data_IF_485983719688
#
_entry.id   IF_485983719688
#
_cell.length_a   1.000
_cell.length_b   1.000
_cell.length_c   1.000
_cell.angle_alpha   90.00
_cell.angle_beta   90.00
_cell.angle_gamma   90.00
#
_symmetry.space_group_name_H-M   'P 1'
#
loop_
_entity.id
_entity.type
_entity.pdbx_description
1 polymer ?
#
# COMPACT_ATOMS: atom_id res chain seq x y z
N UNK A 1 -59.45 28.95 2.33
CA UNK A 1 -60.18 28.08 3.55
C UNK A 1 -59.33 27.40 4.03
N UNK A 2 -57.65 27.17 4.21
CA UNK A 2 -56.93 27.94 5.38
C UNK A 2 -56.66 26.61 6.38
N UNK A 3 -55.77 25.80 5.98
CA UNK A 3 -55.38 25.70 7.55
C UNK A 3 -53.23 25.51 7.26
N UNK A 4 -52.65 26.37 7.54
CA UNK A 4 -51.36 25.90 7.28
C UNK A 4 -50.85 25.32 8.94
N UNK A 5 -50.05 24.47 8.61
CA UNK A 5 -49.23 23.67 9.79
C UNK A 5 -47.88 24.20 9.96
N UNK A 6 -47.42 24.48 10.88
CA UNK A 6 -45.87 24.72 11.08
C UNK A 6 -44.89 23.93 11.06
N UNK A 7 -43.46 24.94 10.22
CA UNK A 7 -42.44 24.31 10.35
C UNK A 7 -41.77 24.50 11.83
N UNK A 8 -41.95 23.33 12.24
CA UNK A 8 -41.05 23.39 13.70
C UNK A 8 -39.61 23.30 13.41
N UNK A 9 -38.73 24.09 13.31
CA UNK A 9 -37.56 24.49 13.27
C UNK A 9 -36.94 23.48 14.17
N UNK A 10 -36.16 22.40 13.96
CA UNK A 10 -35.35 21.80 15.15
C UNK A 10 -33.81 22.42 14.37
N UNK A 11 -33.16 23.41 14.96
CA UNK A 11 -31.71 23.13 14.59
C UNK A 11 -31.08 22.21 15.57
N UNK A 12 -31.04 21.17 15.01
CA UNK A 12 -29.94 20.17 15.31
C UNK A 12 -28.83 20.28 14.36
N UNK A 13 -27.54 21.14 14.84
CA UNK A 13 -26.47 21.11 14.43
C UNK A 13 -25.78 19.71 14.03
N UNK A 14 -26.06 19.18 12.90
CA UNK A 14 -25.80 18.29 12.38
C UNK A 14 -23.72 18.72 12.24
N UNK A 15 -23.48 18.93 13.50
CA UNK A 15 -21.81 18.84 13.40
C UNK A 15 -21.84 17.23 12.39
N UNK A 16 -21.62 17.51 10.67
CA UNK A 16 -21.11 16.87 9.97
C UNK A 16 -19.36 17.42 9.85
N UNK A 17 -18.75 16.71 11.06
CA UNK A 17 -17.45 16.66 11.44
C UNK A 17 -17.30 15.32 10.23
N UNK A 18 -17.25 16.06 8.85
CA UNK A 18 -16.46 15.05 8.09
C UNK A 18 -15.15 14.63 8.89
N UNK A 19 -15.37 13.62 9.20
CA UNK A 19 -14.23 12.90 9.28
C UNK A 19 -13.21 12.74 7.78
N UNK A 20 -12.66 13.74 7.55
CA UNK A 20 -11.89 14.02 6.60
C UNK A 20 -10.35 13.66 7.62
N UNK A 21 -9.65 12.89 7.49
CA UNK A 21 -8.64 12.95 7.53
C UNK A 21 -7.47 14.38 7.21
N UNK A 22 -7.04 14.53 7.84
CA UNK A 22 -5.73 15.87 7.36
C UNK A 22 -5.38 15.39 5.92
N UNK A 23 -6.34 15.99 4.91
CA UNK A 23 -5.86 15.98 3.29
C UNK A 23 -4.17 16.51 3.28
N UNK A 24 -3.26 16.40 4.17
CA UNK A 24 -1.98 16.82 3.87
C UNK A 24 -1.25 15.50 3.02
N UNK A 25 -0.46 16.34 2.25
CA UNK A 25 0.22 15.18 1.28
C UNK A 25 0.78 14.23 2.11
N UNK A 26 1.28 13.35 2.24
CA UNK A 26 2.55 12.26 3.21
C UNK A 26 3.63 12.58 3.17
N UNK A 27 4.58 12.81 4.14
CA UNK A 27 5.98 13.29 3.83
C UNK A 27 6.77 12.65 3.06
N UNK A 28 7.66 12.72 1.90
CA UNK A 28 8.39 12.08 1.04
C UNK A 28 7.60 12.28 -0.29
N UNK A 29 5.92 11.79 -0.22
CA UNK A 29 4.93 11.22 -1.47
C UNK A 29 5.53 12.00 -2.78
N UNK A 30 5.40 13.40 -2.98
CA UNK A 30 6.06 14.40 -3.87
C UNK A 30 7.37 13.95 -4.61
N UNK A 31 8.53 13.90 -3.65
CA UNK A 31 9.73 13.33 -3.88
C UNK A 31 9.77 11.84 -4.79
N UNK A 32 8.78 11.10 -3.88
CA UNK A 32 8.89 9.31 -4.84
C UNK A 32 8.05 9.80 -6.35
N UNK A 33 7.05 10.73 -6.12
CA UNK A 33 6.50 10.78 -7.47
C UNK A 33 7.20 11.46 -8.82
N UNK A 34 8.36 12.66 -7.95
CA UNK A 34 9.06 13.04 -9.21
C UNK A 34 10.26 12.28 -9.44
N UNK A 35 10.84 11.14 -8.79
CA UNK A 35 11.47 9.98 -9.35
C UNK A 35 11.40 9.68 -10.42
N UNK A 36 12.31 8.91 -11.55
CA UNK A 36 11.85 8.00 -12.56
C UNK A 36 10.81 6.96 -12.21
N UNK A 37 10.06 6.50 -13.02
CA UNK A 37 8.99 4.81 -13.17
C UNK A 37 10.20 4.09 -12.82
N UNK A 38 9.75 2.94 -12.24
CA UNK A 38 10.20 1.80 -12.13
C UNK A 38 10.48 1.36 -13.22
N UNK A 39 11.65 0.09 -13.58
CA UNK A 39 11.78 -0.20 -14.88
C UNK A 39 10.76 -1.58 -14.79
N UNK A 40 10.89 -2.03 -15.85
CA UNK A 40 10.06 -3.52 -15.91
C UNK A 40 9.98 -4.34 -15.33
N UNK A 41 11.32 -4.99 -15.08
CA UNK A 41 11.81 -5.89 -14.47
C UNK A 41 11.14 -5.78 -12.77
N UNK A 42 11.52 -4.82 -12.09
CA UNK A 42 11.04 -3.99 -11.06
C UNK A 42 9.04 -4.02 -11.04
N UNK A 43 8.39 -3.90 -11.91
CA UNK A 43 7.43 -3.70 -12.11
C UNK A 43 6.81 -5.34 -12.28
N UNK A 44 7.03 -6.00 -12.63
CA UNK A 44 6.65 -7.55 -12.63
C UNK A 44 7.33 -8.15 -11.05
N UNK A 45 8.55 -7.89 -11.05
CA UNK A 45 8.73 -8.57 -9.36
C UNK A 45 7.64 -7.94 -8.74
N UNK A 46 7.11 -7.27 -8.67
CA UNK A 46 5.76 -6.18 -7.94
C UNK A 46 4.30 -6.38 -8.01
N UNK A 47 3.85 -7.15 -9.81
CA UNK A 47 3.23 -7.12 -10.69
C UNK A 47 2.40 -8.77 -9.79
N UNK A 48 1.23 -9.03 -10.49
CA UNK A 48 0.32 -9.56 -10.12
C UNK A 48 0.91 -11.70 -10.34
N UNK A 49 0.41 -12.19 -8.82
CA UNK A 49 1.10 -14.17 -8.75
C UNK A 49 -0.12 -15.02 -9.43
N UNK A 50 0.43 -15.40 -10.58
CA UNK A 50 -0.07 -16.80 -11.22
C UNK A 50 -0.63 -17.86 -10.15
N UNK A 51 -0.08 -17.69 -9.22
CA UNK A 51 0.23 -18.84 -8.33
C UNK A 51 -0.87 -18.63 -7.06
N UNK A 52 -1.41 -17.21 -6.90
CA UNK A 52 -2.00 -16.74 -5.95
C UNK A 52 -3.04 -15.72 -6.16
N UNK A 53 -3.83 -16.14 -7.46
CA UNK A 53 -4.86 -15.67 -8.13
C UNK A 53 -6.12 -16.80 -8.04
N UNK A 54 -7.54 -15.94 -8.07
CA UNK A 54 -8.96 -17.39 -8.55
C UNK A 54 -8.87 -17.94 -9.92
N UNK A 55 -9.00 -18.87 -9.91
CA UNK A 55 -9.19 -19.65 -11.06
C UNK A 55 -9.24 -19.01 -12.59
N UNK A 56 -11.00 -18.28 -12.33
CA UNK A 56 -11.04 -17.38 -13.25
C UNK A 56 -9.97 -15.76 -13.76
N UNK A 57 -8.75 -16.13 -13.52
CA UNK A 57 -7.75 -15.01 -14.01
C UNK A 57 -7.00 -15.20 -14.64
N UNK A 58 -6.23 -14.63 -15.35
CA UNK A 58 -5.13 -15.22 -16.14
C UNK A 58 -4.21 -14.43 -15.97
N UNK A 59 -3.20 -14.35 -15.02
CA UNK A 59 -2.33 -12.89 -15.16
C UNK A 59 -1.44 -13.00 -16.40
N UNK A 60 -1.26 -12.05 -17.53
CA UNK A 60 -0.58 -11.83 -18.34
C UNK A 60 0.78 -11.35 -18.82
N UNK A 61 1.44 -10.77 -19.47
CA UNK A 61 2.83 -9.96 -19.74
C UNK A 61 3.86 -10.08 -18.22
N UNK A 62 3.92 -11.57 -17.77
CA UNK A 62 4.50 -11.63 -16.63
C UNK A 62 4.20 -10.85 -15.54
N UNK A 63 2.99 -10.76 -15.16
CA UNK A 63 2.66 -10.24 -13.83
C UNK A 63 1.91 -8.79 -14.20
N UNK A 64 2.07 -7.87 -14.82
CA UNK A 64 1.75 -6.72 -15.42
C UNK A 64 0.09 -6.10 -15.16
N UNK A 65 -0.47 -7.37 -16.30
CA UNK A 65 -1.89 -7.22 -16.33
C UNK A 65 -2.13 -8.72 -15.85
N UNK A 66 -3.78 -9.01 -15.41
CA UNK A 66 -4.49 -10.12 -16.10
C UNK A 66 -6.03 -9.99 -16.04
N UNK A 67 -6.56 -10.99 -17.14
CA UNK A 67 -7.59 -10.88 -17.53
C UNK A 67 -8.84 -11.65 -16.66
N UNK A 68 -10.16 -11.30 -15.95
CA UNK A 68 -10.70 -12.51 -15.97
C UNK A 68 -12.01 -12.93 -16.70
N UNK A 69 -12.48 -14.12 -16.72
CA UNK A 69 -13.17 -14.88 -17.01
C UNK A 69 -14.23 -14.55 -17.39
N UNK A 70 -15.28 -14.04 -18.42
CA UNK A 70 -16.88 -13.75 -17.62
C UNK A 70 -17.20 -15.04 -17.48
N UNK A 71 -17.56 -15.14 -15.93
CA UNK A 71 -18.27 -15.97 -15.05
C UNK A 71 -19.32 -15.42 -14.40
N UNK A 72 -20.59 -15.65 -14.63
CA UNK A 72 -21.66 -15.25 -13.50
C UNK A 72 -21.73 -15.76 -12.29
N UNK A 73 -21.92 -14.41 -11.29
CA UNK A 73 -22.19 -14.89 -9.95
C UNK A 73 -20.88 -15.41 -9.52
N UNK A 74 -19.56 -14.81 -9.91
CA UNK A 74 -18.16 -14.96 -9.23
C UNK A 74 -17.62 -13.43 -8.87
N UNK A 75 -17.00 -13.86 -7.48
CA UNK A 75 -15.75 -13.16 -7.01
C UNK A 75 -14.76 -13.29 -6.90
N UNK A 76 -13.43 -12.39 -7.45
CA UNK A 76 -12.35 -13.20 -7.82
C UNK A 76 -11.43 -12.50 -7.31
N UNK A 77 -10.14 -12.96 -7.22
CA UNK A 77 -8.88 -12.13 -6.62
C UNK A 77 -7.55 -12.51 -6.99
N UNK A 78 -7.10 -11.20 -7.34
CA UNK A 78 -5.52 -11.69 -7.41
C UNK A 78 -4.96 -11.38 -6.42
N UNK A 79 -3.91 -11.31 -5.58
CA UNK A 79 -2.59 -10.93 -5.09
C UNK A 79 -1.09 -10.13 -6.04
N UNK A 80 -0.29 -9.57 -5.76
CA UNK A 80 1.06 -9.58 -6.01
C UNK A 80 1.51 -10.64 -5.80
N UNK A 81 2.90 -11.04 -6.46
CA UNK A 81 3.95 -11.61 -6.38
C UNK A 81 4.65 -10.93 -4.18
N UNK A 82 4.78 -12.11 -3.44
CA UNK A 82 5.32 -12.02 -2.75
C UNK A 82 6.84 -11.53 -2.58
N UNK A 83 7.06 -9.84 -1.54
CA UNK A 83 8.52 -9.94 -1.14
C UNK A 83 9.17 -11.40 -0.55
N UNK A 84 10.06 -11.18 -1.06
CA UNK A 84 11.47 -12.40 -0.58
C UNK A 84 11.28 -12.50 1.40
N UNK A 85 11.43 -13.68 2.06
CA UNK A 85 11.29 -13.89 3.44
C UNK A 85 12.99 -12.87 3.59
N UNK A 86 13.64 -12.66 3.10
CA UNK A 86 14.86 -11.47 3.02
C UNK A 86 14.92 -10.00 2.89
N UNK A 87 13.86 -9.73 2.36
CA UNK A 87 13.18 -8.64 2.30
C UNK A 87 12.80 -8.34 3.00
N UNK A 88 11.39 -9.08 3.31
CA UNK A 88 10.45 -8.38 4.81
C UNK A 88 11.03 -9.05 6.44
N UNK A 89 12.28 -9.71 6.42
CA UNK A 89 12.93 -10.34 7.15
C UNK A 89 14.01 -8.53 7.70
N UNK A 90 14.16 -7.94 6.59
CA UNK A 90 15.05 -6.76 6.67
C UNK A 90 14.01 -5.43 6.99
N UNK A 91 12.81 -5.81 6.75
CA UNK A 91 11.30 -4.26 6.90
C UNK A 91 11.50 -4.88 8.31
N UNK A 92 10.74 -5.94 9.00
CA UNK A 92 10.76 -6.33 10.47
C UNK A 92 11.77 -5.76 11.47
N UNK A 93 13.48 -5.95 10.75
CA UNK A 93 14.71 -5.67 11.47
C UNK A 93 14.61 -3.87 11.62
N UNK A 94 14.57 -3.42 10.45
CA UNK A 94 14.38 -1.97 10.61
C UNK A 94 13.17 -1.23 11.02
N UNK A 95 12.20 -1.63 11.14
CA UNK A 95 11.03 -1.06 11.84
C UNK A 95 11.21 -1.27 13.46
N UNK A 96 12.17 -2.55 13.78
CA UNK A 96 12.27 -2.53 15.41
C UNK A 96 13.06 -2.00 15.69
N UNK A 97 14.41 -1.21 14.99
CA UNK A 97 15.40 -0.31 15.43
C UNK A 97 15.00 1.09 15.52
N UNK A 98 13.65 1.43 14.52
CA UNK A 98 13.45 2.82 14.53
C UNK A 98 14.45 3.54 13.85
N UNK A 99 14.05 4.85 13.34
CA UNK A 99 14.62 5.73 12.12
C UNK A 99 16.10 6.34 12.71
N UNK A 100 16.19 6.63 14.20
CA UNK A 100 17.13 7.09 14.76
C UNK A 100 18.26 5.88 15.28
N UNK A 101 18.23 4.50 15.11
CA UNK A 101 19.00 3.65 15.14
C UNK A 101 19.85 3.29 13.81
N UNK A 102 18.50 3.19 13.27
CA UNK A 102 18.89 2.74 11.35
C UNK A 102 19.47 3.76 10.60
N UNK A 103 19.61 5.26 10.97
CA UNK A 103 20.69 6.34 11.29
C UNK A 103 22.42 5.74 11.42
N UNK A 104 22.44 4.86 12.39
CA UNK A 104 23.60 4.65 13.05
C UNK A 104 23.91 3.05 12.90
N UNK A 105 23.34 2.64 12.31
CA UNK A 105 23.51 1.38 11.68
C UNK A 105 25.12 0.85 12.03
N UNK A 106 26.24 1.72 11.17
CA UNK A 106 27.56 1.72 11.06
C UNK A 106 28.17 1.53 12.60
N UNK A 107 27.49 2.48 13.84
CA UNK A 107 28.10 2.67 15.27
C UNK A 107 27.58 1.16 15.79
N UNK A 108 26.60 0.34 15.55
CA UNK A 108 26.08 -1.00 15.85
C UNK A 108 27.15 -1.88 16.24
N UNK A 109 26.79 -2.86 17.42
CA UNK A 109 27.81 -4.01 17.35
C UNK A 109 27.31 -4.87 17.02
N UNK A 110 27.18 -4.95 15.47
CA UNK A 110 26.67 -5.69 14.43
C UNK A 110 27.83 -6.18 13.86
N UNK A 111 27.86 -7.74 13.33
CA UNK A 111 28.59 -8.46 11.86
C UNK A 111 28.52 -7.17 10.79
N UNK A 112 29.97 -7.14 10.20
CA UNK A 112 29.71 -6.23 8.64
C UNK A 112 28.61 -7.08 7.79
N UNK A 113 28.60 -7.63 7.77
CA UNK A 113 27.65 -8.88 6.64
C UNK A 113 26.08 -8.08 7.14
N UNK A 114 25.89 -8.01 8.55
CA UNK A 114 24.28 -7.51 8.92
C UNK A 114 24.53 -6.22 8.88
N UNK A 115 25.43 -5.11 8.73
CA UNK A 115 25.08 -4.12 8.51
C UNK A 115 25.34 -3.35 7.13
N UNK A 116 25.89 -4.31 5.99
CA UNK A 116 25.19 -4.27 4.72
C UNK A 116 24.00 -4.50 4.29
N UNK A 117 23.41 -5.62 5.32
CA UNK A 117 22.44 -6.74 4.72
C UNK A 117 21.66 -5.43 5.16
N UNK A 118 21.18 -4.35 6.22
CA UNK A 118 19.95 -3.55 7.04
C UNK A 118 20.33 -2.06 5.84
N UNK A 119 21.41 -1.93 5.15
CA UNK A 119 22.20 -0.77 4.61
C UNK A 119 21.14 -0.90 3.22
N UNK A 120 21.13 -2.14 2.42
CA UNK A 120 20.68 -2.55 1.11
C UNK A 120 19.85 -1.76 1.32
N UNK A 121 19.73 -1.11 -0.17
CA UNK A 121 18.68 -0.27 -0.60
C UNK A 121 17.68 -1.32 -2.01
#
# INVERSE_FOLDING_TARGET
MGQTALAGGNNGTLTSQALCPDLSCPEGLEELLSAPPPDLGTQRRHGWNPKDCSENIEVKEEGLCFERRPVAQSTDGARAEPHSLLHLSRVCVRQALGATRLGQVSALPLPPAMKRYLLYQ
#
